data_IF_317876857601
#
_entry.id   IF_317876857601
#
_cell.length_a   1.000
_cell.length_b   1.000
_cell.length_c   1.000
_cell.angle_alpha   90.00
_cell.angle_beta   90.00
_cell.angle_gamma   90.00
#
_symmetry.space_group_name_H-M   'P 1'
#
loop_
_entity.id
_entity.type
_entity.pdbx_description
1 polymer ?
#
# COMPACT_ATOMS: atom_id res chain seq x y z
N UNK A 1 17.87 27.65 23.44
CA UNK A 1 17.34 27.78 21.95
C UNK A 1 16.57 26.61 21.79
N UNK A 2 15.74 27.11 21.20
CA UNK A 2 14.29 25.39 20.28
C UNK A 2 15.60 24.50 19.24
N UNK A 3 14.49 23.70 18.89
CA UNK A 3 13.60 22.49 19.23
C UNK A 3 13.28 21.66 18.13
N UNK A 4 13.84 20.32 18.10
CA UNK A 4 13.93 19.42 17.44
C UNK A 4 13.88 19.18 15.96
N UNK A 5 15.23 17.71 15.82
CA UNK A 5 15.08 17.28 14.91
C UNK A 5 13.98 16.80 14.00
N UNK A 6 13.76 17.68 12.83
CA UNK A 6 12.82 16.91 11.63
C UNK A 6 13.59 15.28 11.31
N UNK A 7 12.56 14.68 11.63
CA UNK A 7 12.44 13.04 11.77
C UNK A 7 12.04 13.11 10.09
N UNK A 8 13.73 12.99 9.27
CA UNK A 8 14.14 13.11 8.11
C UNK A 8 13.65 11.46 7.97
N UNK A 9 12.76 10.81 7.44
CA UNK A 9 12.41 9.98 6.84
C UNK A 9 13.59 9.09 5.77
N UNK A 10 14.62 8.30 6.52
CA UNK A 10 15.52 7.61 6.08
C UNK A 10 14.68 7.16 4.95
N UNK A 11 14.93 7.15 3.43
CA UNK A 11 14.38 6.78 2.30
C UNK A 11 14.81 5.20 2.21
N UNK A 12 14.12 4.66 2.58
CA UNK A 12 13.47 2.98 2.80
C UNK A 12 14.63 2.88 1.34
N UNK A 13 15.30 1.49 0.62
CA UNK A 13 15.11 1.21 -0.08
C UNK A 13 14.33 1.00 -1.04
N UNK A 14 14.94 1.66 -2.08
CA UNK A 14 13.96 1.89 -3.52
C UNK A 14 13.81 0.31 -4.05
N UNK A 15 14.68 -0.88 -3.59
CA UNK A 15 14.63 -1.99 -3.75
C UNK A 15 13.28 -2.48 -3.13
N UNK A 16 12.61 -3.86 -3.97
CA UNK A 16 11.56 -4.84 -2.71
C UNK A 16 12.37 -5.57 -1.79
N UNK A 17 11.97 -5.95 -1.08
CA UNK A 17 12.19 -6.99 0.04
C UNK A 17 13.02 -8.22 -0.51
N UNK A 18 14.15 -8.50 -0.06
CA UNK A 18 14.68 -9.85 -0.87
C UNK A 18 13.34 -10.99 -0.75
N UNK A 19 13.98 -11.43 -2.31
CA UNK A 19 13.08 -12.65 -2.75
C UNK A 19 11.61 -12.72 -3.27
N UNK A 20 11.38 -11.21 -2.97
CA UNK A 20 9.86 -10.47 -3.22
C UNK A 20 9.60 -11.26 -4.68
N UNK A 21 10.68 -10.85 -5.86
CA UNK A 21 10.33 -11.21 -7.00
C UNK A 21 9.94 -12.80 -7.76
N UNK A 22 10.73 -13.64 -6.69
CA UNK A 22 10.21 -14.96 -6.94
C UNK A 22 9.41 -15.07 -6.10
N UNK A 23 8.65 -14.71 -4.93
CA UNK A 23 8.24 -15.24 -4.22
C UNK A 23 6.58 -14.73 -4.86
N UNK A 24 6.51 -13.74 -5.64
CA UNK A 24 5.29 -13.04 -6.08
C UNK A 24 5.22 -14.10 -7.72
N UNK A 25 6.17 -14.38 -8.62
CA UNK A 25 6.08 -15.06 -9.66
C UNK A 25 5.86 -16.34 -9.40
N UNK A 26 6.93 -17.22 -8.69
CA UNK A 26 6.47 -18.61 -8.31
C UNK A 26 5.73 -19.29 -7.44
N UNK A 27 5.43 -18.23 -6.03
CA UNK A 27 4.83 -18.77 -5.04
C UNK A 27 3.04 -18.19 -5.61
N UNK A 28 2.98 -16.74 -5.76
CA UNK A 28 2.06 -16.48 -5.62
C UNK A 28 1.27 -16.41 -7.14
N UNK A 29 2.12 -16.62 -7.91
CA UNK A 29 1.78 -16.12 -9.40
C UNK A 29 1.34 -15.18 -9.76
N UNK A 30 1.95 -13.97 -8.93
CA UNK A 30 1.67 -12.57 -9.75
C UNK A 30 2.66 -12.44 -10.55
N UNK A 31 2.13 -11.30 -11.87
CA UNK A 31 2.74 -10.56 -12.65
C UNK A 31 2.77 -9.12 -12.39
N UNK A 32 3.99 -8.92 -13.11
CA UNK A 32 4.25 -7.31 -12.75
C UNK A 32 3.27 -6.30 -13.44
N UNK A 33 2.66 -5.47 -12.99
CA UNK A 33 1.27 -4.71 -13.24
C UNK A 33 -0.01 -5.44 -12.84
N UNK A 34 -0.11 -7.03 -12.37
CA UNK A 34 -1.51 -7.29 -11.86
C UNK A 34 -1.52 -6.41 -10.82
N UNK A 35 -2.99 -6.00 -10.88
CA UNK A 35 -3.65 -4.92 -10.28
C UNK A 35 -4.97 -5.24 -9.23
N UNK A 36 -4.76 -5.22 -8.24
CA UNK A 36 -5.86 -5.59 -6.55
C UNK A 36 -6.72 -4.57 -6.31
N UNK A 37 -8.12 -4.59 -6.11
CA UNK A 37 -8.72 -3.60 -5.29
C UNK A 37 -8.33 -3.99 -3.75
N UNK A 38 -8.32 -3.04 -2.85
CA UNK A 38 -7.44 -3.44 -1.88
C UNK A 38 -8.10 -2.27 -0.71
N UNK A 39 -8.34 -2.66 0.39
CA UNK A 39 -8.63 -1.46 1.46
C UNK A 39 -7.68 -1.20 2.11
N UNK A 40 -6.97 0.15 2.23
CA UNK A 40 -5.54 0.43 2.87
C UNK A 40 -5.25 -0.23 4.13
N UNK A 41 -6.38 0.33 4.90
CA UNK A 41 -6.01 -0.28 6.23
C UNK A 41 -7.04 -0.87 6.89
N UNK A 42 -6.98 -1.97 7.64
CA UNK A 42 -8.32 -2.80 7.97
C UNK A 42 -8.80 -2.31 9.26
N UNK A 43 -8.01 -1.50 10.06
CA UNK A 43 -8.90 -0.10 11.31
C UNK A 43 -9.86 0.47 10.91
N UNK A 44 -10.00 0.82 9.59
CA UNK A 44 -11.03 1.53 8.76
C UNK A 44 -11.90 0.93 8.16
N UNK A 45 -13.17 1.76 7.95
CA UNK A 45 -13.97 1.12 6.68
C UNK A 45 -13.66 1.17 5.57
N UNK A 46 -14.11 0.43 4.46
CA UNK A 46 -14.03 0.20 3.01
C UNK A 46 -14.30 1.69 2.43
N UNK A 47 -15.33 2.20 2.44
CA UNK A 47 -16.09 3.36 2.07
C UNK A 47 -15.54 4.73 2.66
N UNK A 48 -14.42 4.69 3.37
CA UNK A 48 -14.20 5.65 4.51
C UNK A 48 -13.21 6.77 4.07
N UNK A 49 -13.18 7.99 4.20
CA UNK A 49 -11.37 8.83 3.99
C UNK A 49 -10.88 8.71 5.40
N UNK A 50 -10.06 8.09 5.09
CA UNK A 50 -8.65 8.01 6.50
C UNK A 50 -7.70 9.06 6.29
N UNK A 51 -7.13 9.19 7.69
CA UNK A 51 -6.17 10.07 7.54
C UNK A 51 -4.78 9.38 7.71
N UNK A 52 -3.92 9.18 6.71
CA UNK A 52 -2.69 8.75 6.50
C UNK A 52 -1.63 9.22 7.40
N UNK A 53 -0.75 8.55 7.93
CA UNK A 53 0.50 9.37 8.54
C UNK A 53 1.35 8.51 7.89
N UNK A 54 2.24 9.75 7.35
CA UNK A 54 4.01 9.01 6.85
C UNK A 54 4.52 7.96 7.67
N UNK A 55 4.92 6.64 7.02
CA UNK A 55 5.95 5.64 8.26
C UNK A 55 5.15 4.79 8.87
N UNK A 56 3.79 5.11 9.02
CA UNK A 56 2.37 4.66 9.98
C UNK A 56 2.80 3.14 8.86
N UNK A 57 2.25 2.07 10.10
CA UNK A 57 2.43 0.74 9.70
C UNK A 57 0.56 0.54 9.36
N UNK A 58 0.14 -0.20 8.11
CA UNK A 58 -1.09 0.21 7.54
C UNK A 58 -1.32 -1.27 7.53
N UNK A 59 -2.41 -2.46 7.13
CA UNK A 59 -2.98 -3.90 7.09
C UNK A 59 -3.72 -3.79 6.12
N UNK A 60 -3.52 -4.00 4.96
CA UNK A 60 -4.45 -3.44 3.72
C UNK A 60 -5.23 -5.00 3.92
N UNK A 61 -6.63 -5.18 3.03
CA UNK A 61 -6.92 -6.39 2.46
C UNK A 61 -8.06 -6.39 1.79
N UNK A 62 -7.83 -7.39 0.81
CA UNK A 62 -8.91 -7.55 -0.36
C UNK A 62 -10.20 -7.82 0.56
N UNK A 63 -10.85 -6.94 0.01
CA UNK A 63 -12.47 -6.37 0.55
C UNK A 63 -13.10 -7.73 -0.20
N UNK A 64 -14.60 -8.30 0.53
CA UNK A 64 -15.36 -9.04 0.29
C UNK A 64 -16.34 -8.74 -1.21
N UNK A 65 -15.81 -7.57 -1.66
CA UNK A 65 -16.57 -6.80 -2.83
C UNK A 65 -15.82 -7.19 -4.04
N UNK A 66 -14.39 -7.48 -3.43
CA UNK A 66 -13.37 -8.03 -4.97
C UNK A 66 -14.46 -8.70 -5.86
N UNK A 67 -14.59 -8.39 -7.08
CA UNK A 67 -15.36 -9.16 -7.80
C UNK A 67 -13.87 -9.85 -9.52
N UNK A 68 -13.00 -9.49 -8.98
CA UNK A 68 -12.51 -9.63 -10.18
C UNK A 68 -11.95 -10.58 -10.18
N UNK A 69 -11.68 -11.71 -11.29
CA UNK A 69 -12.06 -12.84 -11.71
C UNK A 69 -10.37 -13.44 -11.13
N UNK A 70 -9.43 -12.66 -11.91
CA UNK A 70 -8.29 -12.93 -12.01
C UNK A 70 -7.57 -12.63 -10.21
N UNK A 71 -8.14 -11.51 -9.55
CA UNK A 71 -7.41 -11.00 -8.44
C UNK A 71 -8.30 -12.44 -7.44
N UNK A 72 -9.12 -12.77 -7.87
CA UNK A 72 -9.76 -13.72 -6.77
C UNK A 72 -9.30 -14.96 -6.89
N UNK A 73 -8.51 -15.64 -7.71
CA UNK A 73 -7.79 -16.71 -8.27
C UNK A 73 -6.56 -16.58 -7.31
N UNK A 74 -5.60 -15.40 -7.68
CA UNK A 74 -4.41 -15.20 -6.91
C UNK A 74 -4.02 -14.36 -5.75
N UNK A 75 -5.21 -13.45 -5.18
CA UNK A 75 -5.15 -12.87 -3.95
C UNK A 75 -6.70 -12.93 -3.80
N UNK A 76 -7.42 -13.82 -3.29
CA UNK A 76 -8.34 -13.89 -2.75
C UNK A 76 -8.96 -12.95 -1.93
N UNK A 77 -10.11 -12.92 -1.76
CA UNK A 77 -10.89 -12.38 -0.36
C UNK A 77 -10.29 -12.37 0.89
N UNK A 78 -9.76 -11.47 1.93
CA UNK A 78 -9.33 -12.02 3.12
C UNK A 78 -7.49 -11.86 2.84
N UNK A 79 -7.04 -11.58 1.63
CA UNK A 79 -5.59 -11.36 1.94
C UNK A 79 -4.96 -10.31 2.16
N UNK A 80 -3.98 -10.43 3.44
CA UNK A 80 -3.89 -9.17 4.18
C UNK A 80 -2.50 -8.79 3.23
N UNK A 81 -2.55 -7.14 3.54
CA UNK A 81 -0.99 -7.18 3.09
C UNK A 81 -0.87 -5.97 3.97
N UNK A 82 0.54 -6.35 4.92
CA UNK A 82 1.54 -5.86 5.51
C UNK A 82 2.50 -4.55 5.07
N UNK A 83 2.86 -3.31 5.31
CA UNK A 83 3.40 -2.32 4.80
C UNK A 83 2.97 -0.87 6.02
N UNK A 84 3.55 0.17 4.72
CA UNK A 84 3.76 1.35 6.05
C UNK A 84 2.84 2.48 4.25
N UNK A 85 2.57 3.45 4.80
CA UNK A 85 2.01 5.06 4.20
C UNK A 85 3.32 5.71 4.07
N UNK A 86 3.41 6.46 2.77
CA UNK A 86 4.54 7.22 2.22
C UNK A 86 3.89 8.56 1.79
N UNK A 87 4.78 9.53 1.36
CA UNK A 87 4.16 10.52 0.59
C UNK A 87 4.92 10.81 -0.87
N UNK A 88 4.70 11.04 -1.66
CA UNK A 88 5.35 11.73 -2.97
C UNK A 88 4.99 13.23 -3.14
N UNK A 89 6.09 14.27 -2.90
CA UNK A 89 6.05 15.19 -2.56
C UNK A 89 6.27 16.01 -4.10
N UNK A 90 6.61 15.21 -5.27
CA UNK A 90 6.58 15.56 -6.54
C UNK A 90 5.46 15.68 -7.20
N UNK A 91 4.55 14.69 -6.58
CA UNK A 91 3.37 14.75 -7.24
C UNK A 91 2.26 15.15 -6.26
N UNK A 92 1.75 16.46 -7.11
CA UNK A 92 0.51 17.01 -6.30
C UNK A 92 -1.03 16.55 -6.68
N UNK A 93 -1.45 16.34 -5.80
CA UNK A 93 -2.91 15.46 -5.95
C UNK A 93 -3.70 16.89 -5.92
N UNK A 94 -5.36 16.52 -6.49
CA UNK A 94 -5.72 17.44 -6.31
C UNK A 94 -6.80 18.88 -5.58
N UNK A 95 -5.72 18.55 -4.27
CA UNK A 95 -6.10 19.18 -3.26
C UNK A 95 -4.38 20.08 -2.83
N UNK A 96 -3.91 20.15 -3.29
CA UNK A 96 -2.31 20.81 -3.30
C UNK A 96 -1.39 20.01 -2.23
N UNK A 97 -1.92 18.36 -1.96
CA UNK A 97 -1.27 17.86 -0.78
C UNK A 97 -0.18 16.36 -1.74
N UNK A 98 0.73 16.24 -1.22
CA UNK A 98 1.23 15.15 -1.51
C UNK A 98 0.61 13.71 -2.17
N UNK A 99 0.49 12.77 -3.11
CA UNK A 99 0.05 11.64 -3.25
C UNK A 99 0.68 10.64 -2.08
N UNK A 100 -0.90 9.80 -2.07
CA UNK A 100 -0.57 8.77 -1.13
C UNK A 100 0.35 7.70 -1.53
N UNK A 101 1.41 7.14 -1.24
CA UNK A 101 1.75 5.96 -1.16
C UNK A 101 2.14 4.62 -0.18
N UNK A 102 0.79 3.67 -0.20
CA UNK A 102 1.42 2.60 0.11
C UNK A 102 2.15 1.73 -0.23
N UNK A 103 3.36 1.11 0.73
CA UNK A 103 3.91 0.50 -0.43
C UNK A 103 4.29 -0.77 0.87
N UNK A 104 3.24 -2.02 0.67
CA UNK A 104 3.28 -3.37 1.02
C UNK A 104 4.34 -4.43 1.12
N UNK A 105 5.04 -4.52 1.94
CA UNK A 105 6.43 -5.22 1.65
C UNK A 105 6.24 -6.98 2.13
N UNK A 106 4.99 -7.55 3.04
CA UNK A 106 4.27 -8.92 3.18
C UNK A 106 2.82 -8.77 2.83
N UNK A 107 2.50 -10.29 2.05
CA UNK A 107 1.49 -10.69 1.80
C UNK A 107 0.81 -11.77 2.66
N UNK A 108 -0.05 -12.06 3.02
CA UNK A 108 -0.65 -13.37 4.04
C UNK A 108 -1.77 -13.75 3.07
N UNK A 109 -1.87 -14.70 2.15
CA UNK A 109 -3.06 -15.35 1.31
C UNK A 109 -3.80 -15.99 2.88
N UNK A 110 -4.99 -15.94 3.05
CA UNK A 110 -5.94 -17.08 3.51
C UNK A 110 -5.28 -18.68 3.53
N UNK A 111 -5.27 -18.81 5.13
CA UNK A 111 -4.69 -20.15 4.75
C UNK A 111 -3.33 -20.41 4.79
N UNK A 112 -2.74 -19.87 4.29
CA UNK A 112 -0.81 -19.46 3.82
C UNK A 112 -0.28 -18.85 4.60
N UNK A 113 1.66 -19.45 4.82
CA UNK A 113 2.48 -18.09 5.77
C UNK A 113 3.02 -16.73 4.82
N UNK A 114 3.16 -16.20 5.47
CA UNK A 114 3.50 -14.74 5.05
C UNK A 114 4.45 -14.81 3.97
N UNK A 115 4.40 -14.14 3.21
CA UNK A 115 5.59 -14.26 1.77
C UNK A 115 5.77 -12.46 1.31
N UNK A 116 7.24 -12.64 1.12
CA UNK A 116 7.62 -11.29 0.82
C UNK A 116 7.10 -10.97 -0.53
N UNK A 117 6.52 -9.20 -0.58
CA UNK A 117 6.05 -8.63 -1.55
C UNK A 117 6.44 -7.51 -2.36
N UNK A 118 6.26 -7.01 -3.28
CA UNK A 118 6.23 -5.41 -3.90
C UNK A 118 4.51 -5.28 -4.54
N UNK A 119 4.05 -4.70 -3.90
CA UNK A 119 2.88 -3.98 -3.72
C UNK A 119 2.33 -2.89 -3.51
N UNK A 120 2.25 -1.71 -4.39
CA UNK A 120 2.30 -0.50 -4.36
C UNK A 120 0.44 -0.24 -4.60
N UNK A 121 0.26 0.88 -3.79
CA UNK A 121 -0.58 1.66 -4.06
C UNK A 121 -0.78 2.91 -3.74
N UNK A 122 -0.81 3.84 -4.78
CA UNK A 122 -0.62 5.13 -5.30
C UNK A 122 -2.19 5.47 -5.45
N UNK A 123 -2.34 6.79 -4.67
CA UNK A 123 -3.82 7.46 -4.61
C UNK A 123 -3.32 9.04 -4.66
N UNK A 124 -4.43 9.55 -5.11
CA UNK A 124 -4.80 11.23 -4.58
C UNK A 124 -5.54 11.67 -3.15
N UNK A 125 -4.23 12.91 -2.77
CA UNK A 125 -5.11 13.08 -1.81
C UNK A 125 -6.22 14.21 -1.74
N UNK A 126 -7.09 13.51 -0.88
CA UNK A 126 -8.37 14.93 -0.88
C UNK A 126 -8.10 15.90 -0.16
N UNK A 127 -7.06 15.58 0.64
CA UNK A 127 -6.69 16.46 2.11
C UNK A 127 -5.53 16.53 2.43
N UNK A 128 -4.76 17.59 2.91
CA UNK A 128 -3.67 17.94 3.02
C UNK A 128 -3.70 18.85 4.46
N UNK A 129 -3.42 18.29 5.99
CA UNK A 129 -3.42 18.93 6.93
C UNK A 129 -2.13 18.23 7.86
N UNK A 130 -1.42 18.90 8.70
CA UNK A 130 -0.92 18.46 10.36
C UNK A 130 0.11 17.62 9.71
N UNK A 131 0.71 17.40 8.53
CA UNK A 131 1.88 16.55 8.17
C UNK A 131 0.90 14.87 7.41
N UNK A 132 -0.51 15.09 7.51
CA UNK A 132 -1.27 14.02 7.25
C UNK A 132 -2.10 14.05 5.86
N UNK A 133 -2.18 12.79 5.28
CA UNK A 133 -2.86 12.88 3.62
C UNK A 133 -4.04 12.35 4.23
N UNK A 134 -4.99 12.51 3.73
CA UNK A 134 -6.53 12.02 3.55
C UNK A 134 -6.68 11.83 2.23
N UNK A 135 -7.04 9.88 2.47
CA UNK A 135 -7.68 9.79 0.83
C UNK A 135 -8.53 8.60 1.19
N UNK A 136 -9.63 8.03 0.33
CA UNK A 136 -10.52 6.76 -0.06
C UNK A 136 -9.38 5.89 1.04
N UNK A 137 -9.92 5.41 1.64
CA UNK A 137 -9.37 3.90 2.46
C UNK A 137 -9.32 2.77 1.56
N UNK A 138 -10.10 2.71 -0.01
CA UNK A 138 -10.48 1.63 -0.85
C UNK A 138 -9.64 2.22 -2.12
N UNK A 139 -8.79 1.83 -2.35
CA UNK A 139 -8.31 1.72 -3.65
C UNK A 139 -8.14 0.48 -5.04
N UNK A 140 -7.05 0.71 -6.07
CA UNK A 140 -6.70 -0.11 -6.19
C UNK A 140 -4.83 0.01 -6.43
N UNK A 141 -4.07 -1.16 -5.90
CA UNK A 141 -2.90 -1.24 -5.75
C UNK A 141 -1.81 -2.25 -7.27
N UNK A 142 -0.62 -1.86 -7.41
CA UNK A 142 -0.10 -2.56 -8.70
C UNK A 142 1.31 -3.64 -7.72
N UNK A 143 1.11 -4.75 -8.50
CA UNK A 143 2.60 -5.61 -8.26
C UNK A 143 3.49 -4.70 -8.89
N UNK A 144 4.98 -4.56 -8.51
CA UNK A 144 6.04 -3.76 -9.20
C UNK A 144 7.29 -4.50 -8.77
N UNK A 145 8.42 -4.73 -9.75
CA UNK A 145 9.34 -5.19 -9.02
C UNK A 145 10.32 -4.33 -8.61
N UNK A 146 10.30 -2.69 -8.73
CA UNK A 146 10.53 -2.00 -7.65
C UNK A 146 9.93 -0.85 -7.21
N UNK A 147 10.26 -0.29 -6.26
CA UNK A 147 9.69 1.17 -5.66
C UNK A 147 9.20 2.10 -6.57
N UNK A 148 8.30 2.67 -6.25
CA UNK A 148 8.05 4.24 -7.30
C UNK A 148 9.38 5.26 -6.16
#
# INVERSE_FOLDING_TARGET
MAGCPSAQIRPESFTCPAGAEQAMRENLRWTDGDRFSVVLDDRHAEREYVWFTAGEEVVGIVPKSASDDRQRQVAPPGTRFYGRAYYLSEKMGRADGPALVVRYDRVKLPGQDEQPVCFVVETTADAFKDGRVKSSNRSSGYVVNRWP
#
